data_IF_189298590336
#
_entry.id   IF_189298590336
#
_cell.length_a   1.000
_cell.length_b   1.000
_cell.length_c   1.000
_cell.angle_alpha   90.00
_cell.angle_beta   90.00
_cell.angle_gamma   90.00
#
_symmetry.space_group_name_H-M   'P 1'
#
loop_
_entity.id
_entity.type
_entity.pdbx_description
1 polymer ?
#
# COMPACT_ATOMS: atom_id res chain seq x y z
N UNK A 1 -5.88 -15.37 16.09
CA UNK A 1 -4.04 -14.56 15.52
C UNK A 1 -3.65 -14.16 16.66
N UNK A 2 -1.77 -14.36 16.48
CA UNK A 2 -1.46 -13.59 17.96
C UNK A 2 -0.87 -12.31 17.03
N UNK A 3 -0.88 -11.17 17.87
CA UNK A 3 0.05 -9.65 17.27
C UNK A 3 1.35 -10.03 16.71
N UNK A 4 1.80 -9.52 15.97
CA UNK A 4 3.10 -9.35 15.25
C UNK A 4 3.40 -7.92 15.13
N UNK A 5 4.89 -8.27 14.98
CA UNK A 5 6.04 -6.84 14.83
C UNK A 5 5.98 -6.88 13.19
N UNK A 6 5.11 -5.24 12.59
CA UNK A 6 5.27 -5.01 11.15
C UNK A 6 6.39 -3.69 11.36
N UNK A 7 7.16 -4.24 10.48
CA UNK A 7 8.15 -2.91 10.01
C UNK A 7 7.53 -2.58 8.84
N UNK A 8 7.45 -1.19 9.08
CA UNK A 8 7.19 0.27 7.68
C UNK A 8 8.36 0.46 7.25
N UNK A 9 8.60 0.63 6.07
CA UNK A 9 10.14 1.32 5.55
C UNK A 9 9.69 2.74 5.11
N UNK A 10 10.11 3.24 5.62
CA UNK A 10 10.48 4.90 5.18
C UNK A 10 11.75 5.24 4.49
N UNK A 11 12.18 5.10 3.14
CA UNK A 11 13.53 5.64 2.56
C UNK A 11 13.25 6.04 1.32
N UNK A 12 14.39 6.49 0.78
CA UNK A 12 14.71 7.31 -0.49
C UNK A 12 15.50 6.56 -1.80
N UNK A 13 14.74 5.80 -2.53
CA UNK A 13 14.65 5.00 -3.51
C UNK A 13 16.12 5.64 -4.13
N UNK A 14 16.95 4.71 -4.74
CA UNK A 14 18.06 5.08 -5.80
C UNK A 14 16.85 5.24 -6.89
N UNK A 15 17.30 6.48 -8.10
CA UNK A 15 16.77 6.59 -9.06
C UNK A 15 17.21 5.45 -10.09
N UNK A 16 15.73 4.82 -10.53
CA UNK A 16 15.93 3.59 -11.85
C UNK A 16 17.34 2.31 -11.68
N UNK A 17 17.54 2.56 -10.20
CA UNK A 17 18.77 1.29 -10.00
C UNK A 17 18.37 0.29 -9.02
N UNK A 18 17.85 -0.33 -9.61
CA UNK A 18 16.94 -1.87 -8.97
C UNK A 18 17.99 -2.11 -8.17
N UNK A 19 19.06 -2.80 -8.48
CA UNK A 19 20.35 -3.09 -7.64
C UNK A 19 20.66 -2.50 -6.21
N UNK A 20 20.93 -1.60 -6.85
CA UNK A 20 21.03 -0.17 -5.41
C UNK A 20 20.12 -0.11 -4.63
N UNK A 21 19.10 -0.33 -4.86
CA UNK A 21 17.31 -0.35 -4.32
C UNK A 21 17.29 -1.63 -3.55
N UNK A 22 17.75 -3.25 -4.22
CA UNK A 22 17.70 -4.19 -3.30
C UNK A 22 18.64 -4.61 -2.45
N UNK A 23 19.99 -4.06 -2.53
CA UNK A 23 20.46 -3.71 -1.30
C UNK A 23 20.45 -2.82 -0.42
N UNK A 24 19.15 -2.15 -0.44
CA UNK A 24 18.40 -1.12 0.90
C UNK A 24 17.36 -1.46 1.50
N UNK A 25 16.67 -2.65 0.61
CA UNK A 25 15.67 -3.30 0.39
C UNK A 25 16.36 -4.45 1.84
N UNK A 26 17.18 -5.37 1.47
CA UNK A 26 17.68 -6.25 2.11
C UNK A 26 18.61 -5.41 3.29
N UNK A 27 19.09 -4.30 3.23
CA UNK A 27 19.19 -4.00 4.66
C UNK A 27 18.20 -3.49 5.43
N UNK A 28 17.01 -3.12 5.02
CA UNK A 28 15.90 -2.72 5.62
C UNK A 28 14.99 -4.03 6.36
N UNK A 29 15.21 -4.99 5.81
CA UNK A 29 14.46 -6.63 6.21
C UNK A 29 15.32 -7.15 7.20
N UNK A 30 16.85 -6.60 6.97
CA UNK A 30 17.61 -7.28 8.00
C UNK A 30 17.31 -6.67 9.16
N UNK A 31 17.69 -4.95 9.44
CA UNK A 31 17.27 -4.44 10.61
C UNK A 31 15.71 -4.59 11.11
N UNK A 32 14.58 -5.21 9.95
CA UNK A 32 12.97 -5.81 10.81
C UNK A 32 13.36 -6.89 11.55
N UNK A 33 13.92 -7.79 10.73
CA UNK A 33 14.04 -9.29 11.36
C UNK A 33 15.30 -9.00 12.74
N UNK A 34 16.26 -8.46 13.09
CA UNK A 34 17.46 -7.96 14.45
C UNK A 34 16.02 -7.62 15.53
N UNK A 35 15.29 -6.92 14.94
CA UNK A 35 14.35 -6.38 15.75
C UNK A 35 13.21 -7.43 16.66
N UNK A 36 12.88 -8.44 15.92
CA UNK A 36 11.99 -9.58 15.91
C UNK A 36 10.78 -9.14 14.93
N UNK A 37 10.93 -8.47 13.78
CA UNK A 37 9.83 -8.43 12.87
C UNK A 37 8.82 -9.53 12.39
N UNK A 38 8.12 -9.40 11.68
CA UNK A 38 7.78 -10.84 10.76
C UNK A 38 6.92 -10.34 9.96
N UNK A 39 6.66 -9.13 9.64
CA UNK A 39 6.18 -8.40 7.97
C UNK A 39 7.05 -7.22 7.72
N UNK A 40 7.07 -6.83 6.57
CA UNK A 40 7.85 -5.65 6.44
C UNK A 40 7.05 -4.86 4.88
N UNK A 41 6.47 -4.37 5.08
CA UNK A 41 5.96 -2.86 3.68
C UNK A 41 6.96 -1.72 3.25
N UNK A 42 7.67 -1.75 2.00
CA UNK A 42 8.35 -0.97 1.24
C UNK A 42 7.17 0.18 0.53
N UNK A 43 7.90 1.43 0.17
CA UNK A 43 6.61 2.22 -0.74
C UNK A 43 6.34 2.23 -1.77
N UNK A 44 5.76 2.96 -2.52
CA UNK A 44 5.26 2.53 -4.02
C UNK A 44 6.89 2.61 -5.19
N UNK A 45 6.42 1.84 -6.21
CA UNK A 45 7.80 1.62 -6.76
C UNK A 45 8.87 1.36 -6.36
N UNK A 46 9.30 0.48 -5.32
CA UNK A 46 10.68 1.23 -4.81
C UNK A 46 11.56 0.14 -5.48
N UNK A 47 11.12 -0.57 -5.95
CA UNK A 47 12.35 -1.44 -7.02
C UNK A 47 13.21 -0.55 -7.59
N UNK A 48 12.11 0.53 -8.08
CA UNK A 48 12.82 1.65 -9.35
C UNK A 48 12.77 3.24 -8.78
N UNK A 49 11.96 3.55 -8.09
CA UNK A 49 11.63 4.78 -7.44
C UNK A 49 10.80 5.14 -8.01
N UNK A 50 10.00 6.16 -7.81
CA UNK A 50 8.64 7.00 -8.52
C UNK A 50 8.98 7.92 -9.21
N UNK A 51 9.26 7.76 -10.81
CA UNK A 51 9.98 8.17 -11.23
C UNK A 51 9.11 8.20 -13.19
N UNK A 52 8.25 8.85 -13.56
CA UNK A 52 7.35 8.97 -14.37
C UNK A 52 8.42 9.09 -15.77
N UNK A 53 8.88 8.42 -16.24
CA UNK A 53 9.29 8.29 -17.74
C UNK A 53 9.58 6.90 -18.77
N UNK A 54 9.73 7.28 -19.60
CA UNK A 54 9.47 5.82 -20.70
C UNK A 54 10.68 4.80 -20.36
N UNK A 55 11.85 5.05 -19.71
CA UNK A 55 12.61 3.97 -19.27
C UNK A 55 12.00 2.92 -18.27
N UNK A 56 10.65 3.33 -17.80
CA UNK A 56 10.41 2.21 -16.49
C UNK A 56 9.01 1.03 -17.07
N UNK A 57 8.94 1.41 -18.53
CA UNK A 57 8.47 0.18 -19.77
C UNK A 57 10.09 -0.95 -20.35
N UNK A 58 11.11 -0.56 -19.99
CA UNK A 58 12.19 -1.06 -20.01
C UNK A 58 12.64 -2.12 -18.90
N UNK A 59 12.42 -1.45 -17.42
CA UNK A 59 12.64 -1.59 -16.18
C UNK A 59 11.87 -2.78 -15.78
N UNK A 60 10.75 -3.05 -16.12
CA UNK A 60 9.22 -3.21 -15.91
C UNK A 60 9.74 -5.15 -15.71
N UNK A 61 9.32 -6.02 -14.35
CA UNK A 61 9.70 -7.13 -14.75
C UNK A 61 8.35 -7.91 -14.56
N UNK A 62 8.33 -9.53 -14.99
CA UNK A 62 7.48 -10.02 -14.98
C UNK A 62 6.95 -10.61 -13.34
N UNK A 63 5.90 -10.90 -12.68
CA UNK A 63 6.08 -11.47 -11.29
C UNK A 63 7.19 -12.55 -11.04
N UNK A 64 7.84 -13.38 -12.13
CA UNK A 64 9.19 -14.01 -11.93
C UNK A 64 10.20 -13.46 -12.18
N UNK A 65 9.80 -12.47 -12.21
CA UNK A 65 11.28 -11.82 -13.18
C UNK A 65 12.62 -11.80 -11.84
N UNK A 66 13.80 -11.20 -12.43
CA UNK A 66 14.97 -11.66 -11.32
C UNK A 66 15.01 -10.55 -10.04
N UNK A 67 14.77 -9.75 -10.50
CA UNK A 67 14.46 -9.02 -8.63
C UNK A 67 13.78 -9.48 -7.94
N UNK A 68 12.17 -9.76 -7.91
CA UNK A 68 11.17 -10.52 -7.37
C UNK A 68 12.00 -11.99 -7.05
N UNK A 69 12.59 -12.48 -7.70
CA UNK A 69 13.62 -13.64 -7.48
C UNK A 69 14.30 -13.66 -6.15
N UNK A 70 14.86 -12.38 -6.44
CA UNK A 70 16.14 -12.15 -5.28
C UNK A 70 15.26 -11.63 -3.97
N UNK A 71 14.19 -10.66 -4.45
CA UNK A 71 13.37 -10.69 -3.36
C UNK A 71 12.60 -12.08 -2.62
N UNK A 72 12.31 -12.82 -3.08
CA UNK A 72 11.92 -14.18 -2.64
C UNK A 72 12.83 -14.60 -1.77
N UNK A 73 14.16 -14.59 -2.05
CA UNK A 73 15.30 -15.60 -1.58
C UNK A 73 15.50 -14.43 -0.25
N UNK A 74 15.22 -13.18 -0.53
CA UNK A 74 15.18 -12.19 1.26
C UNK A 74 14.18 -12.53 1.99
N UNK A 75 13.11 -12.93 1.71
CA UNK A 75 11.79 -12.82 2.72
C UNK A 75 12.21 -14.15 3.53
N UNK A 76 12.58 -15.15 2.37
CA UNK A 76 12.99 -16.52 3.08
C UNK A 76 13.71 -16.36 4.42
N UNK A 77 15.29 -16.01 3.94
CA UNK A 77 16.04 -15.50 4.35
C UNK A 77 15.89 -14.68 6.11
N UNK A 78 15.31 -13.99 5.93
CA UNK A 78 14.67 -13.15 7.16
C UNK A 78 13.60 -13.37 7.80
N UNK A 79 12.84 -14.73 7.23
CA UNK A 79 11.57 -14.86 7.70
C UNK A 79 10.56 -13.85 7.52
N UNK A 80 10.08 -12.92 6.37
CA UNK A 80 9.32 -12.10 6.80
C UNK A 80 8.35 -11.40 5.77
N UNK A 81 6.96 -11.46 5.59
CA UNK A 81 6.05 -11.74 4.92
C UNK A 81 6.27 -9.92 4.12
N UNK A 82 6.61 -10.01 2.85
CA UNK A 82 7.35 -8.77 2.33
C UNK A 82 6.37 -8.02 1.55
N UNK A 83 5.99 -7.14 1.79
CA UNK A 83 5.34 -5.85 0.61
C UNK A 83 5.72 -4.97 -0.22
N UNK A 84 6.24 -5.02 -1.59
CA UNK A 84 7.21 -4.51 -2.34
C UNK A 84 6.51 -3.76 -3.48
N UNK A 85 6.72 -2.23 -3.78
CA UNK A 85 6.02 -1.90 -4.71
C UNK A 85 6.99 -2.48 -5.87
N UNK A 86 6.88 -1.67 -7.13
CA UNK A 86 7.63 -2.76 -8.61
C UNK A 86 6.66 -2.28 -9.78
N UNK A 87 7.68 -1.84 -10.97
CA UNK A 87 6.52 -1.72 -12.40
C UNK A 87 6.48 -3.40 -13.03
N UNK A 88 5.35 -3.36 -12.94
CA UNK A 88 5.20 -5.33 -13.37
C UNK A 88 4.78 -5.53 -14.80
N UNK A 89 5.42 -6.02 -15.45
CA UNK A 89 5.61 -6.31 -16.93
C UNK A 89 4.48 -6.57 -17.45
N UNK A 90 3.72 -5.82 -18.20
CA UNK A 90 2.46 -6.60 -18.85
C UNK A 90 2.54 -7.10 -20.27
N UNK A 91 1.81 -8.22 -20.86
CA UNK A 91 1.52 -8.44 -22.42
C UNK A 91 1.17 -7.47 -23.50
N UNK A 92 2.31 -6.68 -24.28
CA UNK A 92 1.87 -6.01 -24.91
C UNK A 92 1.27 -4.63 -25.02
N UNK A 93 1.09 -4.14 -23.47
CA UNK A 93 0.88 -3.02 -23.21
C UNK A 93 1.54 -1.98 -22.21
N UNK A 94 1.28 -0.95 -21.38
CA UNK A 94 1.97 -0.31 -20.64
C UNK A 94 1.93 -1.23 -19.14
N UNK A 95 3.43 -1.08 -18.43
CA UNK A 95 3.42 -1.73 -17.55
C UNK A 95 2.47 -1.36 -16.41
N UNK A 96 2.06 -2.12 -15.10
CA UNK A 96 1.10 -1.98 -13.99
C UNK A 96 2.12 -1.21 -12.71
N UNK A 97 1.78 -0.43 -12.25
CA UNK A 97 2.27 -0.04 -10.89
C UNK A 97 1.75 -1.27 -9.81
N UNK A 98 2.40 -2.22 -9.48
CA UNK A 98 2.00 -3.17 -8.37
C UNK A 98 2.54 -3.52 -7.48
N UNK A 99 2.36 -3.92 -6.34
CA UNK A 99 2.87 -4.32 -5.15
C UNK A 99 2.73 -5.71 -4.95
N UNK A 100 4.14 -6.15 -5.16
CA UNK A 100 4.12 -7.94 -4.48
C UNK A 100 3.85 -8.62 -3.25
N UNK A 101 3.15 -9.02 -2.94
CA UNK A 101 3.13 -9.53 -1.54
C UNK A 101 3.64 -11.25 -1.65
N UNK A 102 4.87 -11.39 -0.74
CA UNK A 102 5.99 -12.95 -0.51
C UNK A 102 5.92 -13.38 0.80
N UNK A 103 5.77 -14.10 1.10
CA UNK A 103 5.39 -15.01 2.18
C UNK A 103 6.90 -15.54 3.04
N UNK A 104 7.24 -15.91 4.33
CA UNK A 104 7.86 -15.74 5.16
C UNK A 104 9.18 -16.84 4.41
N UNK A 105 8.35 -17.88 3.81
CA UNK A 105 9.16 -19.29 3.58
C UNK A 105 9.74 -18.68 1.48
N UNK A 106 9.18 -16.93 1.12
CA UNK A 106 9.65 -16.89 -0.09
C UNK A 106 8.96 -17.06 -1.12
N UNK A 107 7.83 -17.43 -0.96
CA UNK A 107 6.60 -18.06 -1.62
C UNK A 107 6.37 -16.85 -2.44
N UNK A 108 5.47 -16.57 -3.47
CA UNK A 108 4.83 -15.72 -3.81
C UNK A 108 3.29 -15.17 -3.62
N UNK A 109 2.58 -14.93 -3.10
CA UNK A 109 1.53 -15.06 -2.36
C UNK A 109 0.30 -14.51 -3.86
N UNK A 110 0.77 -13.26 -4.51
CA UNK A 110 -0.07 -12.76 -5.64
C UNK A 110 0.56 -11.12 -5.63
N UNK A 111 -0.33 -10.35 -6.48
CA UNK A 111 0.42 -8.66 -6.59
C UNK A 111 -0.89 -8.21 -6.35
N UNK A 112 -0.51 -6.87 -6.05
CA UNK A 112 -1.68 -6.40 -6.15
C UNK A 112 -1.56 -4.76 -7.64
N UNK A 113 -2.11 -4.59 -8.59
CA UNK A 113 -1.86 -3.35 -9.08
C UNK A 113 -2.69 -2.41 -9.10
N UNK A 114 -2.53 -1.05 -9.44
CA UNK A 114 -2.66 -0.55 -8.55
C UNK A 114 -3.91 0.36 -9.44
N UNK A 115 -5.41 0.43 -8.83
CA UNK A 115 -6.36 0.56 -9.44
C UNK A 115 -6.75 2.02 -10.17
N UNK A 116 -6.46 2.92 -8.67
CA UNK A 116 -6.44 4.46 -9.33
C UNK A 116 -5.49 5.07 -9.14
N UNK A 117 -4.73 5.23 -10.76
CA UNK A 117 -3.44 6.32 -11.27
C UNK A 117 -3.72 7.59 -11.06
N UNK A 118 -3.16 8.01 -10.68
CA UNK A 118 -2.80 9.68 -10.31
C UNK A 118 -1.73 10.58 -11.10
N UNK A 119 -2.82 11.40 -11.74
CA UNK A 119 -1.82 12.86 -12.57
C UNK A 119 -1.26 11.67 -13.65
N UNK A 120 -0.17 11.69 -13.94
CA UNK A 120 -0.02 11.47 -15.07
C UNK A 120 0.56 9.57 -15.50
N UNK A 121 0.14 9.39 -14.29
CA UNK A 121 0.83 7.66 -14.27
C UNK A 121 -0.50 7.12 -15.20
N UNK A 122 -1.18 7.59 -16.28
CA UNK A 122 -2.27 6.68 -16.88
C UNK A 122 -1.26 6.88 -18.16
N UNK A 123 -0.01 7.83 -18.48
CA UNK A 123 0.85 7.87 -19.84
C UNK A 123 1.83 6.34 -20.10
N UNK A 124 1.95 6.27 -18.63
CA UNK A 124 3.19 5.02 -17.99
C UNK A 124 3.03 3.89 -17.64
N UNK A 125 1.08 4.05 -17.21
CA UNK A 125 0.34 2.81 -16.37
C UNK A 125 -0.21 2.47 -16.94
N UNK A 126 -0.67 0.97 -16.89
CA UNK A 126 -2.32 0.55 -17.09
C UNK A 126 -2.78 0.67 -15.73
N UNK A 127 -4.08 0.54 -15.58
CA UNK A 127 -4.99 0.44 -14.47
C UNK A 127 -4.85 -0.84 -14.15
N UNK A 128 -5.01 -1.18 -12.83
CA UNK A 128 -5.26 -2.70 -12.49
C UNK A 128 -6.89 -2.80 -12.18
N UNK A 129 -7.56 -3.86 -12.20
CA UNK A 129 -9.20 -3.79 -12.62
C UNK A 129 -9.44 -5.24 -11.05
N UNK A 130 -8.79 -5.18 -10.41
CA UNK A 130 -8.97 -6.36 -8.98
C UNK A 130 -8.92 -5.57 -7.83
N UNK A 131 -9.59 -5.88 -7.03
CA UNK A 131 -9.18 -5.42 -5.26
C UNK A 131 -9.91 -6.77 -4.70
N UNK A 132 -9.09 -7.43 -4.38
CA UNK A 132 -9.25 -8.35 -2.87
C UNK A 132 -7.94 -8.57 -1.91
N UNK A 133 -8.77 -8.99 -1.15
CA UNK A 133 -7.70 -9.26 0.39
C UNK A 133 -6.81 -10.31 0.10
N UNK A 134 -5.72 -10.65 0.71
CA UNK A 134 -5.04 -11.79 0.35
C UNK A 134 -4.92 -12.37 1.78
N UNK A 135 -4.83 -13.47 1.76
CA UNK A 135 -4.39 -14.75 3.30
C UNK A 135 -2.71 -14.55 3.23
N UNK A 136 -2.84 -14.55 4.34
CA UNK A 136 -1.40 -14.37 4.79
C UNK A 136 -0.82 -14.87 6.29
N UNK A 137 0.45 -15.30 6.43
CA UNK A 137 1.31 -15.68 7.88
C UNK A 137 0.74 -15.32 8.91
N UNK A 138 0.25 -13.53 8.32
CA UNK A 138 0.21 -12.50 9.66
C UNK A 138 -1.77 -12.45 10.08
N UNK A 139 -1.99 -13.36 8.92
CA UNK A 139 -4.05 -12.49 8.57
C UNK A 139 -4.05 -12.28 7.31
N UNK A 140 -4.93 -12.04 7.22
CA UNK A 140 -5.92 -11.55 5.73
C UNK A 140 -5.50 -10.22 5.89
N UNK A 141 -4.91 -9.97 5.16
CA UNK A 141 -4.37 -8.31 4.39
C UNK A 141 -5.12 -7.81 3.60
N UNK A 142 -5.59 -5.99 2.83
CA UNK A 142 -5.29 -5.80 1.67
C UNK A 142 -4.44 -5.16 1.58
N UNK A 143 -3.71 -5.06 -0.05
CA UNK A 143 -2.93 -4.20 -0.31
C UNK A 143 -3.52 -2.55 -1.13
N UNK A 144 -3.43 -1.76 -0.84
CA UNK A 144 -3.19 -0.19 -1.97
C UNK A 144 -2.23 0.76 -1.98
N UNK A 145 -2.45 1.17 -3.30
CA UNK A 145 -1.28 1.75 -3.53
C UNK A 145 -1.12 3.45 -3.59
N UNK A 146 -1.16 4.03 -3.01
CA UNK A 146 -0.54 5.81 -2.60
C UNK A 146 -2.35 5.77 -2.99
N UNK A 147 -2.88 6.60 -4.10
CA UNK A 147 -3.75 7.42 -4.62
C UNK A 147 -5.14 6.51 -4.18
N UNK A 148 -5.03 5.10 -3.96
CA UNK A 148 -5.90 4.41 -4.14
C UNK A 148 -6.69 4.30 -2.67
N UNK A 149 -5.70 5.53 -1.83
CA UNK A 149 -6.23 5.23 -0.32
C UNK A 149 -7.21 6.67 -0.16
N UNK A 150 -7.42 7.67 -1.38
CA UNK A 150 -8.25 8.30 -1.45
C UNK A 150 -9.61 7.83 -1.69
N UNK A 151 -9.92 6.78 -2.00
CA UNK A 151 -11.09 6.07 -2.23
C UNK A 151 -11.49 5.33 -1.54
N UNK A 152 -12.82 5.86 -0.43
CA UNK A 152 -13.34 4.47 0.68
C UNK A 152 -13.72 3.30 0.22
N UNK A 153 -14.62 3.61 -1.26
CA UNK A 153 -15.07 2.36 -1.89
C UNK A 153 -13.72 0.87 -2.15
N UNK A 154 -12.44 1.51 -2.43
CA UNK A 154 -11.43 0.39 -2.43
C UNK A 154 -10.65 -0.15 -0.45
N UNK A 155 -11.09 0.80 0.32
CA UNK A 155 -10.45 0.21 1.31
C UNK A 155 -11.68 -0.42 1.81
N UNK A 156 -13.14 -0.32 1.36
CA UNK A 156 -14.23 -0.42 2.09
C UNK A 156 -14.18 -1.80 1.24
N UNK A 157 -13.55 -2.22 0.12
CA UNK A 157 -14.57 -3.72 -0.59
C UNK A 157 -12.63 -4.53 0.22
N UNK A 158 -11.87 -4.40 0.66
CA UNK A 158 -10.44 -5.02 1.11
C UNK A 158 -11.30 -5.60 2.56
N UNK A 159 -11.58 -4.17 3.57
CA UNK A 159 -12.32 -4.69 4.46
C UNK A 159 -13.28 -5.95 4.21
N UNK A 160 -14.17 -5.40 3.86
CA UNK A 160 -15.58 -6.10 3.33
C UNK A 160 -15.44 -8.07 3.00
N UNK A 161 -13.81 -7.76 2.88
CA UNK A 161 -13.25 -9.14 1.72
C UNK A 161 -12.70 -9.77 2.97
N UNK A 162 -12.93 -9.31 4.20
CA UNK A 162 -11.50 -9.21 5.67
C UNK A 162 -10.74 -9.24 5.56
N UNK A 163 -9.98 -8.34 4.94
CA UNK A 163 -8.58 -7.74 5.33
C UNK A 163 -8.57 -7.26 7.11
N UNK A 164 -8.11 -7.46 7.89
CA UNK A 164 -7.80 -6.50 9.47
C UNK A 164 -6.77 -5.92 9.53
N UNK A 165 -5.96 -5.98 8.37
CA UNK A 165 -4.46 -4.93 7.91
C UNK A 165 -4.60 -4.74 6.75
N UNK A 166 -4.18 -2.92 6.52
CA UNK A 166 -4.60 -2.61 5.02
C UNK A 166 -3.14 -2.08 4.96
N UNK A 167 -2.12 -2.48 4.24
CA UNK A 167 -0.89 -1.68 4.02
C UNK A 167 -0.44 -1.06 2.73
N UNK A 168 -0.28 0.15 2.84
CA UNK A 168 -0.39 1.18 1.68
C UNK A 168 1.05 1.36 1.15
N UNK A 169 1.82 0.81 0.41
CA UNK A 169 2.84 1.19 -0.41
C UNK A 169 2.46 2.52 -1.16
N UNK A 170 3.50 3.86 -1.19
CA UNK A 170 3.01 5.11 -1.25
C UNK A 170 4.22 6.06 -1.57
N UNK A 171 3.95 6.94 -2.62
CA UNK A 171 5.15 7.64 -2.99
C UNK A 171 4.45 9.08 -2.71
N UNK A 172 3.48 10.18 -1.86
CA UNK A 172 2.97 11.00 -1.65
C UNK A 172 4.36 12.07 -1.46
N UNK A 173 3.63 13.30 -2.29
CA UNK A 173 4.64 14.02 -2.15
C UNK A 173 4.24 15.43 -1.69
N UNK A 174 4.57 16.84 -1.37
CA UNK A 174 4.06 18.13 -1.16
C UNK A 174 3.16 18.55 -2.55
N UNK A 175 2.17 19.18 -1.71
CA UNK A 175 1.56 19.51 -0.52
C UNK A 175 0.49 18.75 0.00
N UNK A 176 0.78 17.29 -0.46
CA UNK A 176 -0.73 16.53 -0.04
C UNK A 176 -0.31 15.43 1.58
N UNK A 177 0.48 15.76 2.61
CA UNK A 177 0.56 15.80 3.66
C UNK A 177 -0.86 15.16 4.88
N UNK A 178 -1.25 16.39 4.34
CA UNK A 178 -2.95 16.54 5.01
C UNK A 178 -3.80 15.46 4.57
N UNK A 179 -3.35 15.20 3.43
CA UNK A 179 -4.06 14.19 2.68
C UNK A 179 -4.02 12.39 3.31
N UNK A 180 -2.81 12.55 3.50
CA UNK A 180 -2.06 10.91 3.70
C UNK A 180 -2.82 10.58 5.40
N UNK A 181 -2.37 11.68 6.30
CA UNK A 181 -2.83 12.18 7.67
C UNK A 181 -4.38 11.48 7.75
N UNK A 182 -5.29 12.54 6.95
CA UNK A 182 -6.50 12.00 7.27
C UNK A 182 -6.95 10.64 6.77
N UNK A 183 -6.60 10.39 5.18
CA UNK A 183 -7.67 9.27 4.19
C UNK A 183 -6.52 8.12 5.59
N UNK A 184 -5.65 7.50 5.85
CA UNK A 184 -5.10 6.66 6.80
C UNK A 184 -6.02 6.41 8.22
N UNK A 185 -6.53 7.51 8.77
CA UNK A 185 -7.41 7.58 9.64
C UNK A 185 -8.82 7.29 9.79
N UNK A 186 -8.77 8.26 8.84
CA UNK A 186 -10.43 7.63 7.68
C UNK A 186 -10.86 6.39 7.75
N UNK A 187 -9.96 5.73 6.23
CA UNK A 187 -9.65 4.22 5.87
C UNK A 187 -9.82 3.41 7.48
N UNK A 188 -9.27 3.67 7.92
CA UNK A 188 -9.21 2.63 10.04
C UNK A 188 -10.22 2.87 10.53
N UNK A 189 -11.02 3.81 10.70
CA UNK A 189 -12.21 4.05 11.16
C UNK A 189 -12.84 3.37 10.86
N UNK A 190 -13.51 4.16 9.89
CA UNK A 190 -14.76 3.80 8.77
C UNK A 190 -14.86 1.92 8.45
N UNK A 191 -13.79 1.46 8.53
CA UNK A 191 -14.03 -0.03 7.95
C UNK A 191 -13.47 -1.04 9.28
N UNK A 192 -12.73 -0.54 10.61
CA UNK A 192 -12.42 -0.88 11.77
C UNK A 192 -11.22 -2.02 11.49
N UNK A 193 -10.12 -1.66 10.90
CA UNK A 193 -8.85 -2.24 10.54
C UNK A 193 -7.47 -1.45 10.75
N UNK A 194 -6.52 -2.00 10.57
CA UNK A 194 -5.56 -1.26 10.84
C UNK A 194 -5.06 -0.50 9.21
N UNK A 195 -4.09 0.03 9.43
CA UNK A 195 -3.93 1.09 8.15
C UNK A 195 -2.37 1.34 8.31
N UNK A 196 -1.22 0.75 7.49
CA UNK A 196 -0.12 1.17 7.11
C UNK A 196 0.32 1.96 6.46
N UNK A 197 1.08 2.79 6.27
CA UNK A 197 1.46 3.70 5.08
C UNK A 197 2.72 3.87 5.15
N UNK A 198 3.36 3.19 4.21
CA UNK A 198 4.97 2.90 4.14
C UNK A 198 5.66 4.45 2.99
N UNK A 199 5.51 5.46 3.07
CA UNK A 199 6.00 6.28 2.11
C UNK A 199 6.86 6.98 1.71
N UNK A 200 7.71 6.75 0.54
CA UNK A 200 8.87 7.47 0.01
C UNK A 200 9.33 8.61 0.79
N UNK A 201 10.77 9.45 1.25
CA UNK A 201 11.25 10.36 1.96
C UNK A 201 11.83 11.10 0.71
N UNK A 202 12.34 12.21 0.87
CA UNK A 202 13.11 13.22 0.32
C UNK A 202 13.41 13.79 -0.84
N UNK A 203 14.34 14.42 -1.32
CA UNK A 203 14.03 14.77 -2.92
C UNK A 203 14.03 13.93 -3.68
N UNK A 204 13.27 13.92 -5.01
CA UNK A 204 13.77 13.35 -6.47
C UNK A 204 13.48 13.74 -7.00
N UNK A 205 14.28 14.10 -8.39
CA UNK A 205 13.69 14.86 -9.02
C UNK A 205 13.08 16.20 -8.91
N UNK A 206 11.76 16.76 -9.53
CA UNK A 206 10.88 17.55 -9.25
C UNK A 206 9.70 17.41 -7.86
N UNK A 207 9.91 16.22 -7.67
CA UNK A 207 9.03 15.62 -6.33
C UNK A 207 10.01 15.81 -4.93
N UNK A 208 9.06 16.54 -3.84
CA UNK A 208 9.46 16.43 -2.57
C UNK A 208 8.64 15.66 -1.67
N UNK A 209 9.32 14.54 -1.52
CA UNK A 209 8.63 13.23 -0.55
C UNK A 209 8.51 13.43 0.90
N UNK A 210 7.48 13.95 1.73
CA UNK A 210 7.61 14.68 2.75
C UNK A 210 7.36 13.25 3.96
N UNK A 211 7.72 11.68 3.51
CA UNK A 211 7.88 11.09 4.48
C UNK A 211 6.69 10.82 4.95
N UNK A 212 6.13 11.05 6.50
CA UNK A 212 5.14 10.92 7.67
C UNK A 212 4.75 9.28 7.31
N UNK A 213 5.50 8.58 7.05
CA UNK A 213 5.11 7.02 6.99
C UNK A 213 4.30 6.45 8.72
N UNK A 214 3.64 5.74 8.52
CA UNK A 214 2.23 5.64 9.60
C UNK A 214 1.37 4.54 10.06
N UNK A 215 1.72 3.61 11.43
CA UNK A 215 0.44 3.14 11.44
C UNK A 215 -0.75 3.82 12.49
N UNK A 216 -2.03 3.34 11.86
CA UNK A 216 -3.22 3.62 12.67
C UNK A 216 -3.94 2.22 12.95
N UNK A 217 -4.16 2.32 14.20
CA UNK A 217 -5.39 1.37 15.03
C UNK A 217 -6.66 1.32 14.36
N UNK A 218 -7.76 0.20 14.71
CA UNK A 218 -8.71 0.17 13.73
C UNK A 218 -9.69 1.06 14.58
N UNK A 219 -9.31 1.88 15.80
CA UNK A 219 -10.10 3.69 16.36
C UNK A 219 -9.46 4.53 15.49
N UNK A 220 -8.58 4.66 14.72
CA UNK A 220 -7.88 6.07 14.14
C UNK A 220 -6.91 6.54 14.75
N UNK A 221 -6.36 5.79 15.70
CA UNK A 221 -5.22 6.50 16.84
C UNK A 221 -4.33 6.03 15.88
N UNK A 222 -3.16 7.14 15.72
CA UNK A 222 -1.88 6.94 15.32
C UNK A 222 -0.59 6.56 16.54
N UNK A 223 -0.56 4.91 16.56
CA UNK A 223 0.19 4.32 16.85
C UNK A 223 1.50 4.49 16.46
N UNK A 224 2.31 4.73 15.67
CA UNK A 224 3.84 5.60 15.81
C UNK A 224 3.46 6.63 13.73
N UNK A 225 4.29 7.72 14.05
CA UNK A 225 4.80 7.88 12.69
C UNK A 225 6.26 8.75 12.80
N UNK A 226 6.43 8.09 11.24
CA UNK A 226 8.01 8.43 11.11
C UNK A 226 7.93 10.68 10.89
N UNK A 227 9.03 10.89 11.41
CA UNK A 227 9.57 12.13 11.20
C UNK A 227 9.51 12.74 8.94
N UNK A 228 10.79 13.32 8.72
CA UNK A 228 11.12 13.46 7.37
C UNK A 228 12.47 12.98 7.29
N UNK A 229 12.63 11.68 7.91
CA UNK A 229 14.28 11.03 8.03
C UNK A 229 13.96 9.58 7.42
N UNK A 230 15.18 8.96 6.53
CA UNK A 230 14.94 7.90 6.63
C UNK A 230 15.11 6.97 7.76
N UNK A 231 13.83 5.87 8.15
CA UNK A 231 13.87 4.70 9.32
C UNK A 231 12.81 3.68 8.47
N UNK A 232 12.81 2.41 9.47
CA UNK A 232 12.08 1.38 9.47
C UNK A 232 11.55 1.92 10.79
N UNK A 233 10.28 1.96 10.89
CA UNK A 233 9.09 2.02 12.16
C UNK A 233 8.62 0.68 12.11
N UNK A 234 8.96 0.28 13.96
CA UNK A 234 8.54 -0.94 14.18
C UNK A 234 7.66 -1.01 14.83
N UNK A 235 5.93 -1.29 14.78
CA UNK A 235 4.97 -1.51 15.28
C UNK A 235 4.12 -2.42 15.69
N UNK A 236 3.77 -2.37 16.93
CA UNK A 236 2.79 -3.97 17.18
C UNK A 236 1.31 -3.92 16.70
N UNK A 237 1.16 -5.08 15.62
CA UNK A 237 -0.15 -5.02 15.41
C UNK A 237 -0.98 -6.60 15.84
N UNK A 238 -1.67 -6.22 16.24
CA UNK A 238 -2.91 -6.85 16.60
C UNK A 238 -4.48 -7.30 15.75
N UNK A 239 -4.23 -8.25 14.65
CA UNK A 239 -5.52 -8.15 13.78
C UNK A 239 -6.86 -8.87 15.06
N UNK A 240 -6.43 -9.65 15.71
CA UNK A 240 -7.57 -10.05 16.78
C UNK A 240 -8.41 -8.89 17.36
N UNK A 241 -7.77 -7.85 17.41
CA UNK A 241 -8.77 -6.27 17.70
C UNK A 241 -9.57 -6.45 17.19
N UNK A 242 -9.36 -6.14 15.83
CA UNK A 242 -10.28 -5.99 14.94
C UNK A 242 -11.91 -6.61 14.72
N UNK A 243 -12.28 -7.60 15.16
CA UNK A 243 -13.50 -7.87 15.24
C UNK A 243 -14.09 -7.88 16.89
N UNK A 244 -12.86 -7.32 17.47
CA UNK A 244 -13.24 -7.02 18.78
C UNK A 244 -13.68 -5.43 19.29
N UNK A 245 -13.44 -5.06 17.97
CA UNK A 245 -13.25 -3.25 18.23
C UNK A 245 -15.04 -3.40 18.26
N UNK A 246 -15.07 -2.89 19.73
CA UNK A 246 -16.71 -2.48 20.02
C UNK A 246 -16.77 -0.72 19.89
N UNK A 247 -16.34 -0.65 18.86
CA UNK A 247 -16.17 0.81 18.63
C UNK A 247 -18.03 0.36 18.48
N UNK A 248 -18.34 1.55 19.06
CA UNK A 248 -19.86 1.80 20.01
C UNK A 248 -20.76 1.88 17.70
N UNK A 249 -19.87 1.98 17.06
CA UNK A 249 -19.96 2.23 15.66
C UNK A 249 -20.12 1.05 14.68
N UNK A 250 -20.41 -0.10 14.49
CA UNK A 250 -20.49 -1.12 13.70
C UNK A 250 -20.89 -0.91 12.54
N UNK A 251 -19.80 -0.28 11.74
CA UNK A 251 -20.28 0.83 10.69
C UNK A 251 -20.35 -0.59 9.40
N UNK A 252 -19.43 -1.60 9.38
CA UNK A 252 -19.87 -2.68 8.79
C UNK A 252 -21.19 -3.23 8.55
N UNK A 253 -21.55 -3.50 9.40
CA UNK A 253 -22.85 -4.00 9.90
C UNK A 253 -24.03 -3.29 9.56
N UNK A 254 -23.84 -1.96 9.96
CA UNK A 254 -25.11 -0.78 9.97
C UNK A 254 -25.13 -0.34 7.88
N UNK A 255 -24.21 -0.90 7.21
CA UNK A 255 -24.32 -0.76 6.04
C UNK A 255 -25.76 -0.70 4.78
N UNK A 256 -25.69 0.06 4.44
CA UNK A 256 -27.18 0.03 3.54
C UNK A 256 -26.87 -0.33 2.13
N UNK A 257 -26.49 -1.71 1.43
CA UNK A 257 -26.06 -2.23 0.34
C UNK A 257 -27.31 -1.43 -0.60
N UNK A 258 -28.82 -1.58 -0.19
CA UNK A 258 -29.86 -1.10 -0.73
C UNK A 258 -29.69 -0.17 -1.49
N UNK A 259 -28.83 1.30 -1.01
CA UNK A 259 -28.74 2.41 -1.07
C UNK A 259 -27.58 2.62 -2.20
N UNK A 260 -26.63 1.86 -1.85
CA UNK A 260 -25.33 1.81 -1.96
C UNK A 260 -25.18 1.14 -3.98
N UNK A 261 -26.01 0.96 -4.33
CA UNK A 261 -26.20 0.40 -5.67
C UNK A 261 -25.79 1.55 -6.79
N UNK A 262 -26.48 2.78 -6.45
CA UNK A 262 -26.15 4.07 -7.56
C UNK A 262 -24.74 4.32 -7.29
N UNK A 263 -23.69 4.07 -6.44
CA UNK A 263 -21.87 4.53 -6.55
C UNK A 263 -21.86 3.75 -7.86
N UNK A 264 -22.18 2.29 -7.98
CA UNK A 264 -22.17 1.95 -8.95
C UNK A 264 -22.21 2.35 -11.04
N UNK A 265 -23.31 2.88 -10.58
CA UNK A 265 -24.31 3.55 -11.73
C UNK A 265 -24.12 5.00 -12.33
N UNK A 266 -23.19 5.98 -11.51
CA UNK A 266 -23.04 7.30 -11.36
C UNK A 266 -21.95 7.55 -11.86
N UNK A 267 -21.44 7.82 -13.19
CA UNK A 267 -20.42 7.98 -14.13
C UNK A 267 -20.14 9.25 -13.25
N UNK A 268 -19.05 9.09 -12.41
CA UNK A 268 -18.63 10.44 -11.78
C UNK A 268 -17.84 11.96 -13.07
N UNK A 269 -17.78 11.53 -14.34
CA UNK A 269 -17.25 12.12 -15.81
C UNK A 269 -18.36 13.35 -15.94
N UNK A 270 -19.92 13.48 -15.18
CA UNK A 270 -20.90 14.54 -15.41
C UNK A 270 -20.42 15.02 -14.67
N UNK A 271 -20.63 16.44 -14.53
CA UNK A 271 -21.03 17.58 -13.98
C UNK A 271 -22.01 17.22 -12.94
N UNK A 272 -21.67 17.47 -11.57
CA UNK A 272 -23.32 17.25 -10.82
C UNK A 272 -24.03 18.63 -11.50
N UNK A 273 -25.20 18.54 -12.24
CA UNK A 273 -26.27 19.14 -12.24
C UNK A 273 -26.83 19.91 -11.59
N UNK A 274 -26.85 21.03 -11.64
CA UNK A 274 -27.58 22.27 -10.76
C UNK A 274 -28.66 21.73 -10.83
N UNK A 275 -29.68 21.07 -10.23
CA UNK A 275 -31.03 21.32 -10.07
C UNK A 275 -31.56 22.00 -10.75
N UNK A 276 -32.61 22.38 -11.46
CA UNK A 276 -33.05 23.36 -11.82
C UNK A 276 -34.14 23.27 -11.11
N UNK A 277 -34.32 24.38 -9.97
CA UNK A 277 -35.49 24.30 -9.24
C UNK A 277 -36.14 24.94 -9.88
N UNK A 278 -37.17 24.43 -10.57
CA UNK A 278 -38.36 25.12 -10.78
C UNK A 278 -39.69 25.12 -9.51
#
# INVERSE_FOLDING_TARGET
MSSFLLGVSQLTPARLDKEANLLRIESAMQQTADAGGEAIVFPELFLTGYFLTEKLASLAEPLGGPSLVRLSALARRYHLLTICGWPEAADGSRPYNSAVIIERDGEVVGAYRKTHLFGREPEFFAAGDLLRAFDSSVGRIGVLICYDMEFPEAARILALDGAAVLLSPTANMNPYSAYQAVYARARAMENGVYVATANTVGRLDRFDFFGESSVVDPEGIVLEIAGAEERVLMVSVDPARVPRSEAALRYLQHRRPDLYARLAQVDGSQPMGRSKSS
#
